data_IF_601277971188
#
_entry.id   IF_601277971188
#
_cell.length_a   1.000
_cell.length_b   1.000
_cell.length_c   1.000
_cell.angle_alpha   90.00
_cell.angle_beta   90.00
_cell.angle_gamma   90.00
#
_symmetry.space_group_name_H-M   'P 1'
#
loop_
_entity.id
_entity.type
_entity.pdbx_description
1 polymer ?
#
# COMPACT_ATOMS: atom_id res chain seq x y z
N UNK A 1 50.39 -42.58 -26.83
CA UNK A 1 49.26 -41.96 -26.40
C UNK A 1 48.15 -42.35 -24.73
N UNK A 2 48.37 -41.53 -24.00
CA UNK A 2 47.88 -41.60 -22.65
C UNK A 2 46.75 -40.42 -22.38
N UNK A 3 45.76 -40.23 -22.86
CA UNK A 3 44.85 -39.86 -22.30
C UNK A 3 44.13 -40.17 -20.97
N UNK A 4 44.57 -38.89 -19.82
CA UNK A 4 43.90 -39.12 -18.70
C UNK A 4 43.06 -37.86 -18.60
N UNK A 5 41.79 -38.26 -18.19
CA UNK A 5 40.96 -37.43 -17.80
C UNK A 5 40.49 -36.43 -16.94
N UNK A 6 40.27 -35.05 -16.65
CA UNK A 6 40.11 -33.71 -16.04
C UNK A 6 39.01 -34.56 -16.08
N UNK A 7 38.70 -34.50 -14.06
CA UNK A 7 37.35 -34.47 -13.53
C UNK A 7 36.83 -32.81 -13.08
N UNK A 8 36.30 -32.40 -13.58
CA UNK A 8 35.63 -30.78 -13.05
C UNK A 8 34.91 -31.26 -12.19
N UNK A 9 35.31 -30.33 -10.59
CA UNK A 9 34.16 -30.82 -9.68
C UNK A 9 33.27 -29.25 -9.71
N UNK A 10 31.89 -29.55 -10.00
CA UNK A 10 31.13 -28.74 -9.52
C UNK A 10 30.99 -28.16 -8.41
N UNK A 11 31.21 -27.39 -7.74
CA UNK A 11 31.08 -26.83 -6.39
C UNK A 11 29.60 -26.45 -6.44
N UNK A 12 28.31 -26.77 -6.18
CA UNK A 12 27.05 -26.13 -6.10
C UNK A 12 26.99 -25.29 -4.92
N UNK A 13 27.04 -23.99 -5.14
CA UNK A 13 27.02 -22.71 -3.96
C UNK A 13 25.52 -23.19 -3.69
N UNK A 14 25.35 -23.84 -2.31
CA UNK A 14 23.58 -22.79 -1.68
C UNK A 14 23.78 -21.68 -1.69
N UNK A 15 22.66 -21.05 -2.53
CA UNK A 15 22.56 -19.53 -1.72
C UNK A 15 21.43 -20.17 -0.77
N UNK A 16 22.31 -19.66 0.76
CA UNK A 16 20.64 -19.86 1.56
C UNK A 16 20.00 -18.50 1.49
N UNK A 17 18.79 -18.62 0.98
CA UNK A 17 17.76 -17.85 1.43
C UNK A 17 17.70 -17.17 2.78
N UNK A 18 17.96 -15.89 2.92
CA UNK A 18 18.00 -14.97 4.16
C UNK A 18 17.04 -15.08 4.31
N UNK A 19 16.14 -15.78 5.79
CA UNK A 19 14.52 -15.64 6.02
C UNK A 19 13.72 -14.53 6.17
N UNK A 20 13.31 -14.18 5.13
CA UNK A 20 12.54 -13.13 5.94
C UNK A 20 12.06 -12.37 7.45
N UNK A 21 12.21 -11.26 7.83
CA UNK A 21 12.13 -11.07 9.12
C UNK A 21 10.44 -11.52 9.36
N UNK A 22 10.04 -12.18 10.48
CA UNK A 22 8.90 -12.74 10.66
C UNK A 22 8.37 -12.24 11.89
N UNK A 23 7.56 -12.18 12.32
CA UNK A 23 6.64 -11.93 13.55
C UNK A 23 6.72 -12.89 14.26
N UNK A 24 7.13 -12.48 15.71
CA UNK A 24 7.40 -13.69 17.04
C UNK A 24 5.91 -14.04 17.26
N UNK A 25 6.11 -15.64 17.87
CA UNK A 25 4.35 -15.77 18.75
C UNK A 25 4.31 -14.95 19.69
N UNK A 26 5.46 -14.38 20.40
CA UNK A 26 5.46 -13.18 21.29
C UNK A 26 4.96 -12.05 21.29
N UNK A 27 5.48 -11.73 19.86
CA UNK A 27 4.60 -10.31 19.47
C UNK A 27 3.48 -10.75 18.87
N UNK A 28 2.37 -11.38 18.40
CA UNK A 28 1.62 -12.33 18.05
C UNK A 28 0.65 -12.16 19.23
N UNK A 29 1.18 -12.76 20.35
CA UNK A 29 0.42 -12.88 21.68
C UNK A 29 -0.01 -11.78 22.17
N UNK A 30 1.08 -10.86 22.58
CA UNK A 30 1.11 -9.41 23.02
C UNK A 30 0.09 -8.96 22.36
N UNK A 31 0.26 -8.60 20.78
CA UNK A 31 -0.76 -8.29 20.01
C UNK A 31 -2.79 -8.61 20.49
N UNK A 32 -2.79 -9.51 20.60
CA UNK A 32 -4.28 -10.33 20.91
C UNK A 32 -4.87 -9.82 22.16
N UNK A 33 -3.63 -9.81 23.47
CA UNK A 33 -4.05 -9.39 24.39
C UNK A 33 -4.44 -7.89 24.71
N UNK A 34 -3.32 -7.57 23.80
CA UNK A 34 -3.73 -5.43 23.96
C UNK A 34 -5.00 -5.37 22.67
N UNK A 35 -5.38 -6.01 21.65
CA UNK A 35 -6.39 -5.74 20.76
C UNK A 35 -7.76 -6.39 22.12
N UNK A 36 -7.88 -7.01 22.33
CA UNK A 36 -8.96 -7.49 23.42
C UNK A 36 -9.00 -6.45 24.46
N UNK A 37 -7.80 -6.24 25.26
CA UNK A 37 -8.36 -4.89 26.15
C UNK A 37 -8.92 -3.63 25.56
N UNK A 38 -8.38 -3.24 24.50
CA UNK A 38 -8.86 -2.02 24.12
C UNK A 38 -10.05 -1.68 22.66
N UNK A 39 -10.45 -3.35 22.54
CA UNK A 39 -11.76 -3.36 21.96
C UNK A 39 -12.68 -4.13 22.35
N UNK A 40 -13.35 -4.44 23.87
CA UNK A 40 -14.51 -5.46 24.57
C UNK A 40 -15.10 -6.01 23.71
N UNK A 41 -15.72 -5.17 22.54
CA UNK A 41 -17.19 -5.25 22.10
C UNK A 41 -16.89 -5.88 20.96
N UNK A 42 -15.91 -6.71 20.00
CA UNK A 42 -15.06 -6.83 18.72
C UNK A 42 -14.98 -8.38 18.75
N UNK A 43 -15.14 -8.91 19.57
CA UNK A 43 -16.10 -10.27 19.92
C UNK A 43 -14.81 -11.25 19.44
N UNK A 44 -13.88 -11.39 19.26
CA UNK A 44 -12.81 -12.33 18.63
C UNK A 44 -13.08 -12.71 17.24
N UNK A 45 -13.88 -11.98 15.61
CA UNK A 45 -13.67 -12.16 14.70
C UNK A 45 -12.95 -12.25 13.67
N UNK A 46 -12.53 -10.85 14.12
CA UNK A 46 -11.00 -10.21 13.43
C UNK A 46 -9.66 -11.10 13.48
N UNK A 47 -8.82 -11.72 12.21
CA UNK A 47 -7.85 -12.09 11.96
C UNK A 47 -7.14 -11.09 11.53
N UNK A 48 -5.74 -10.64 12.95
CA UNK A 48 -4.78 -9.73 12.64
C UNK A 48 -3.91 -10.14 11.73
N UNK A 49 -3.45 -9.23 10.07
CA UNK A 49 -2.41 -9.20 9.55
C UNK A 49 -1.13 -8.95 9.79
N UNK A 50 -0.20 -9.34 10.06
CA UNK A 50 1.14 -8.75 10.45
C UNK A 50 2.27 -8.95 9.17
N UNK A 51 2.90 -7.80 9.46
CA UNK A 51 3.75 -7.11 8.56
C UNK A 51 5.41 -6.96 9.85
N UNK A 52 6.40 -7.20 8.92
CA UNK A 52 7.75 -6.44 9.60
C UNK A 52 8.48 -6.11 8.12
N UNK A 53 8.63 -5.08 8.89
CA UNK A 53 9.88 -4.26 8.02
C UNK A 53 11.10 -3.89 8.31
N UNK A 54 11.98 -3.59 7.61
CA UNK A 54 13.14 -3.24 7.88
C UNK A 54 14.00 -4.44 8.46
N UNK A 55 15.57 -4.14 8.88
CA UNK A 55 16.27 -5.38 9.43
C UNK A 55 16.97 -4.82 10.41
N UNK A 56 17.18 -6.08 11.10
CA UNK A 56 17.56 -6.20 12.62
C UNK A 56 17.16 -5.03 13.34
N UNK A 57 18.05 -3.01 13.53
CA UNK A 57 18.26 -2.77 14.27
C UNK A 57 16.77 -1.43 14.37
N UNK A 58 16.89 -1.85 12.87
CA UNK A 58 15.13 -0.79 12.02
C UNK A 58 14.17 -2.01 12.01
N UNK A 59 13.84 -3.25 12.52
CA UNK A 59 12.91 -3.57 12.37
C UNK A 59 11.22 -3.26 13.06
N UNK A 60 10.67 -2.67 12.32
CA UNK A 60 9.39 -2.14 12.58
C UNK A 60 8.39 -3.69 12.72
N UNK A 61 7.43 -3.76 13.62
CA UNK A 61 6.74 -4.99 13.68
C UNK A 61 5.14 -4.15 13.59
N UNK A 62 4.23 -4.46 12.44
CA UNK A 62 2.79 -3.84 12.28
C UNK A 62 1.86 -4.46 12.59
N UNK A 63 0.64 -4.74 12.80
CA UNK A 63 -0.69 -5.24 13.03
C UNK A 63 -1.20 -4.55 12.14
N UNK A 64 -2.65 -5.00 11.47
CA UNK A 64 -3.56 -4.44 10.82
C UNK A 64 -4.68 -5.25 11.24
N UNK A 65 -6.11 -4.85 11.32
CA UNK A 65 -7.18 -5.43 11.34
C UNK A 65 -8.29 -4.93 10.57
N UNK A 66 -8.79 -5.75 9.70
CA UNK A 66 -9.93 -5.19 8.94
C UNK A 66 -10.83 -5.39 9.62
N UNK A 67 -11.92 -4.86 9.43
CA UNK A 67 -13.33 -4.64 9.37
C UNK A 67 -13.88 -5.10 8.35
N UNK A 68 -15.43 -4.98 8.52
CA UNK A 68 -16.42 -5.37 7.60
C UNK A 68 -16.32 -4.63 6.37
N UNK A 69 -15.83 -5.52 5.21
CA UNK A 69 -16.47 -4.91 3.73
C UNK A 69 -17.73 -3.93 3.97
N UNK A 70 -18.31 -2.74 3.24
CA UNK A 70 -19.03 -2.55 3.10
C UNK A 70 -19.21 -1.84 1.83
N UNK A 71 -20.33 -2.06 1.04
CA UNK A 71 -20.82 -1.72 -0.38
C UNK A 71 -21.54 0.03 0.21
N UNK A 72 -20.62 0.27 -0.63
CA UNK A 72 -21.50 1.84 -1.08
C UNK A 72 -22.22 2.04 -2.17
N UNK A 73 -21.86 2.67 -3.61
CA UNK A 73 -22.73 2.70 -4.66
C UNK A 73 -21.96 1.47 -5.58
N UNK A 74 -22.87 0.69 -6.17
CA UNK A 74 -22.50 -0.15 -7.58
C UNK A 74 -21.39 0.64 -8.00
N UNK A 75 -20.06 0.08 -8.61
CA UNK A 75 -19.02 -1.34 -7.82
C UNK A 75 -18.10 -0.91 -6.70
N UNK A 76 -18.41 0.28 -6.33
CA UNK A 76 -17.76 0.18 -5.10
C UNK A 76 -17.74 -0.23 -3.65
N UNK A 77 -16.76 -0.99 -3.15
CA UNK A 77 -16.48 -1.38 -2.00
C UNK A 77 -15.40 -0.32 -0.51
N UNK A 78 -16.00 -0.48 0.50
CA UNK A 78 -14.95 0.34 1.34
C UNK A 78 -14.62 -0.64 2.36
N UNK A 79 -13.77 -0.80 2.92
CA UNK A 79 -13.41 -1.73 4.25
C UNK A 79 -12.46 -0.30 5.37
N UNK A 80 -12.74 -0.44 6.74
CA UNK A 80 -11.92 0.51 7.84
C UNK A 80 -11.13 -1.00 7.94
N UNK A 81 -9.55 -0.41 7.96
CA UNK A 81 -8.47 -0.98 8.92
C UNK A 81 -7.41 -0.26 9.83
N UNK A 82 -8.04 -0.57 10.92
CA UNK A 82 -7.33 -0.32 12.26
C UNK A 82 -5.48 -0.77 11.62
N UNK A 83 -4.59 0.17 12.22
CA UNK A 83 -3.19 -0.44 11.95
C UNK A 83 -2.54 0.14 13.28
N UNK A 84 -2.05 -0.99 13.31
CA UNK A 84 -0.84 -0.91 14.56
C UNK A 84 0.27 -0.69 14.50
N UNK A 85 1.71 -0.10 15.68
CA UNK A 85 2.93 -0.07 15.38
C UNK A 85 2.97 -1.06 17.08
N UNK A 86 4.16 -1.67 16.90
CA UNK A 86 4.76 -2.35 17.84
C UNK A 86 6.16 -1.32 18.31
N UNK A 87 6.23 -0.86 19.27
CA UNK A 87 7.30 -0.64 20.26
C UNK A 87 8.06 -1.69 20.74
N UNK A 88 9.04 -2.27 19.88
CA UNK A 88 10.22 -2.71 20.33
C UNK A 88 11.06 -2.79 21.46
N UNK A 89 11.48 -1.67 21.97
CA UNK A 89 11.88 -0.76 23.26
C UNK A 89 11.00 -1.26 24.29
N UNK A 90 10.13 -0.53 23.95
CA UNK A 90 8.68 -0.48 25.12
C UNK A 90 7.96 -1.55 25.27
N UNK A 91 8.17 -2.72 24.24
CA UNK A 91 7.44 -3.98 24.18
C UNK A 91 6.06 -3.63 24.20
N UNK A 92 5.50 -2.46 23.80
CA UNK A 92 4.13 -2.03 23.83
C UNK A 92 3.79 -2.15 22.54
N UNK A 93 1.88 -1.91 21.83
CA UNK A 93 1.37 -1.68 21.23
C UNK A 93 0.82 -0.92 21.01
N UNK A 94 0.74 0.20 20.27
CA UNK A 94 0.01 1.64 19.68
C UNK A 94 -0.54 1.71 18.28
N UNK A 95 -2.13 2.26 18.59
CA UNK A 95 -2.76 2.38 17.05
C UNK A 95 -2.33 3.58 16.62
N UNK A 96 -2.22 3.53 15.60
CA UNK A 96 -2.33 4.76 13.99
C UNK A 96 -3.68 5.16 13.57
N UNK A 97 -3.64 6.02 13.16
CA UNK A 97 -5.14 6.62 12.38
C UNK A 97 -5.06 5.54 11.44
N UNK A 98 -6.69 5.79 12.17
CA UNK A 98 -7.21 4.29 10.74
C UNK A 98 -7.23 4.50 9.24
N UNK A 99 -7.20 3.73 8.77
CA UNK A 99 -7.07 3.65 6.97
C UNK A 99 -9.06 3.29 6.45
N UNK A 100 -8.88 3.92 5.55
CA UNK A 100 -10.03 3.75 4.50
C UNK A 100 -9.51 2.77 3.47
N UNK A 101 -10.02 1.42 3.51
CA UNK A 101 -9.67 0.71 2.29
C UNK A 101 -10.81 0.83 0.52
N UNK A 102 -10.52 1.37 -0.44
CA UNK A 102 -11.59 1.19 -1.32
C UNK A 102 -11.17 0.67 -2.44
N UNK A 103 -12.16 -0.10 -3.11
CA UNK A 103 -11.70 -1.23 -4.62
C UNK A 103 -13.17 -1.40 -5.49
N UNK A 104 -12.79 -1.81 -6.76
CA UNK A 104 -14.07 -1.70 -7.50
C UNK A 104 -14.27 -3.41 -7.78
N UNK A 105 -15.45 -3.59 -7.29
CA UNK A 105 -16.26 -5.02 -6.95
C UNK A 105 -17.52 -4.91 -8.02
N UNK A 106 -17.66 -5.75 -8.93
CA UNK A 106 -18.86 -5.95 -9.42
C UNK A 106 -20.25 -6.81 -9.02
N UNK A 107 -19.64 -7.69 -8.00
CA UNK A 107 -20.99 -8.25 -7.71
C UNK A 107 -21.88 -7.73 -6.68
N UNK A 108 -23.11 -8.25 -6.08
CA UNK A 108 -23.89 -8.05 -5.60
C UNK A 108 -23.67 -7.45 -3.98
N UNK A 109 -22.56 -8.31 -3.67
CA UNK A 109 -21.72 -7.94 -2.21
C UNK A 109 -20.58 -7.66 -1.98
N UNK A 110 -19.97 -7.03 -1.45
CA UNK A 110 -17.83 -7.00 -0.96
C UNK A 110 -17.68 -7.85 -1.51
N UNK A 111 -16.39 -8.43 -1.88
CA UNK A 111 -15.59 -9.60 -1.72
C UNK A 111 -14.56 -9.40 -0.67
N UNK A 112 -13.68 -10.10 -0.85
CA UNK A 112 -12.31 -10.06 -0.27
C UNK A 112 -11.69 -8.53 -0.61
N UNK A 113 -10.96 -7.80 0.09
CA UNK A 113 -10.12 -7.03 -0.78
C UNK A 113 -9.15 -7.46 -1.45
N UNK A 114 -8.50 -6.84 -2.88
CA UNK A 114 -7.81 -7.20 -3.46
C UNK A 114 -6.13 -7.25 -2.77
N UNK A 115 -5.17 -8.10 -3.51
CA UNK A 115 -3.67 -7.84 -2.71
C UNK A 115 -3.80 -5.89 -2.57
N UNK A 116 -3.74 -5.24 -3.61
CA UNK A 116 -3.16 -3.96 -3.64
C UNK A 116 -4.73 -2.94 -3.70
N UNK A 117 -5.38 -2.91 -2.68
CA UNK A 117 -6.64 -2.10 -2.39
C UNK A 117 -5.80 -0.57 -2.26
N UNK A 118 -6.68 0.13 -2.81
CA UNK A 118 -6.79 1.84 -2.68
C UNK A 118 -6.87 2.28 -1.60
N UNK A 119 -5.87 2.84 -0.58
CA UNK A 119 -6.16 3.82 0.30
C UNK A 119 -6.63 5.38 0.29
N UNK A 120 -8.01 5.40 0.99
CA UNK A 120 -8.77 6.54 0.97
C UNK A 120 -7.81 7.58 1.98
N UNK A 121 -7.31 8.35 2.08
CA UNK A 121 -6.50 9.22 2.32
C UNK A 121 -6.94 10.95 2.87
N UNK A 122 -8.01 11.22 1.92
CA UNK A 122 -9.10 12.20 2.20
C UNK A 122 -10.43 11.79 1.87
N UNK A 123 -11.52 12.57 3.00
CA UNK A 123 -12.82 12.08 2.50
C UNK A 123 -13.14 12.17 0.86
N UNK A 124 -13.90 11.77 0.04
CA UNK A 124 -14.14 12.12 -1.22
C UNK A 124 -15.38 11.52 -1.36
N UNK A 125 -16.31 12.20 -2.60
CA UNK A 125 -17.50 11.69 -2.84
C UNK A 125 -17.13 10.45 -3.69
N UNK A 126 -18.42 9.69 -3.15
CA UNK A 126 -18.46 8.23 -3.88
C UNK A 126 -18.16 8.00 -5.40
N UNK A 127 -18.94 8.74 -5.84
CA UNK A 127 -19.08 9.21 -7.61
C UNK A 127 -17.44 9.54 -7.78
N UNK A 128 -17.01 10.40 -7.35
CA UNK A 128 -15.44 11.00 -8.08
C UNK A 128 -14.48 9.31 -7.40
N UNK A 129 -14.38 8.72 -6.09
CA UNK A 129 -13.71 7.72 -5.64
C UNK A 129 -13.55 6.60 -7.35
N UNK A 130 -15.00 6.33 -7.57
CA UNK A 130 -15.26 5.45 -8.53
C UNK A 130 -14.58 5.88 -10.16
N UNK A 131 -15.23 7.02 -10.23
CA UNK A 131 -13.72 7.87 -11.49
C UNK A 131 -12.76 7.64 -11.30
N UNK A 132 -12.52 8.43 -10.45
CA UNK A 132 -10.61 7.98 -10.28
C UNK A 132 -10.14 6.69 -10.29
N UNK A 133 -10.66 5.83 -9.48
CA UNK A 133 -10.29 4.53 -9.92
C UNK A 133 -10.14 3.80 -10.71
N UNK A 134 -11.20 3.99 -12.08
CA UNK A 134 -11.76 3.73 -13.11
C UNK A 134 -10.31 4.27 -14.57
N UNK A 135 -10.98 5.67 -13.95
CA UNK A 135 -9.44 6.79 -15.07
C UNK A 135 -8.28 6.88 -14.67
N UNK A 136 -7.85 6.25 -13.65
CA UNK A 136 -6.40 6.42 -13.39
C UNK A 136 -5.30 6.02 -13.83
N UNK A 137 -5.51 5.43 -15.46
CA UNK A 137 -4.40 4.58 -15.98
C UNK A 137 -4.14 5.67 -16.93
N UNK A 138 -5.13 6.14 -17.52
CA UNK A 138 -5.35 7.42 -18.36
C UNK A 138 -4.68 8.42 -17.50
N UNK A 139 -5.21 8.88 -16.16
CA UNK A 139 -4.58 10.11 -16.13
C UNK A 139 -3.25 10.12 -15.68
N UNK A 140 -2.71 8.65 -15.21
CA UNK A 140 -1.39 8.50 -15.25
C UNK A 140 -0.44 8.73 -16.16
N UNK A 141 -0.68 8.31 -17.34
CA UNK A 141 -0.09 8.70 -19.05
C UNK A 141 0.20 9.81 -19.10
N UNK A 142 -1.08 11.11 -18.55
CA UNK A 142 -1.40 12.01 -19.06
C UNK A 142 -0.36 12.99 -18.61
N UNK A 143 -0.56 12.90 -17.30
CA UNK A 143 0.75 13.11 -16.12
C UNK A 143 1.80 12.79 -16.40
N UNK A 144 2.41 11.62 -17.07
CA UNK A 144 4.26 11.70 -17.48
C UNK A 144 4.76 12.74 -18.29
N UNK A 145 3.70 13.80 -18.91
CA UNK A 145 4.38 14.55 -19.17
C UNK A 145 4.56 15.91 -18.48
N UNK A 146 3.63 16.07 -17.36
CA UNK A 146 3.99 16.94 -16.61
C UNK A 146 4.58 16.50 -15.67
N UNK A 147 5.23 15.17 -15.29
CA UNK A 147 6.45 14.72 -14.37
C UNK A 147 7.87 14.84 -15.36
N UNK A 148 7.71 14.97 -17.15
CA UNK A 148 8.93 15.16 -17.60
C UNK A 148 9.28 16.66 -17.44
N UNK A 149 8.44 17.51 -17.23
CA UNK A 149 9.13 19.13 -16.72
C UNK A 149 9.46 19.43 -15.70
N UNK A 150 9.04 18.33 -14.75
CA UNK A 150 9.61 18.63 -13.34
C UNK A 150 10.59 18.04 -12.80
N UNK A 151 11.64 18.44 -12.82
CA UNK A 151 13.31 17.99 -12.27
C UNK A 151 13.06 17.20 -10.81
N UNK A 152 12.15 17.76 -9.90
CA UNK A 152 11.37 16.49 -8.89
C UNK A 152 11.51 15.10 -9.28
N UNK A 153 11.18 15.12 -10.35
CA UNK A 153 10.14 13.81 -10.62
C UNK A 153 11.75 12.62 -11.47
N UNK A 154 12.32 13.66 -11.55
CA UNK A 154 13.64 12.94 -12.61
C UNK A 154 13.98 11.40 -12.06
N UNK A 155 14.13 11.01 -10.81
CA UNK A 155 14.51 9.88 -10.13
C UNK A 155 13.27 8.77 -10.64
N UNK A 156 12.23 9.03 -10.47
CA UNK A 156 11.40 8.17 -10.36
C UNK A 156 10.19 8.17 -11.81
N UNK A 157 9.90 9.28 -12.82
CA UNK A 157 9.59 9.06 -14.04
C UNK A 157 9.41 8.32 -14.82
N UNK A 158 10.59 7.38 -15.04
CA UNK A 158 10.80 6.06 -16.45
C UNK A 158 10.17 4.96 -15.24
N UNK A 159 9.96 4.87 -14.00
CA UNK A 159 9.49 3.82 -13.61
C UNK A 159 7.64 3.24 -13.61
N UNK A 160 7.20 1.74 -13.26
CA UNK A 160 6.37 1.57 -13.34
C UNK A 160 5.50 2.06 -12.04
N UNK A 161 4.26 2.74 -12.24
CA UNK A 161 3.66 3.23 -11.40
C UNK A 161 2.02 2.73 -10.76
N UNK A 162 1.68 1.80 -10.41
CA UNK A 162 0.23 1.86 -9.29
C UNK A 162 -0.41 2.45 -8.35
N UNK A 163 -1.61 2.63 -8.98
CA UNK A 163 -2.50 3.07 -7.70
C UNK A 163 -2.44 3.02 -6.16
N UNK A 164 -1.89 3.95 -5.64
CA UNK A 164 -2.25 2.95 -3.78
C UNK A 164 -2.87 4.01 -3.14
N UNK A 165 -3.19 5.46 -3.57
CA UNK A 165 -4.38 5.73 -2.29
C UNK A 165 -5.13 6.98 -3.28
N UNK A 166 -6.34 7.65 -3.18
CA UNK A 166 -6.75 8.82 -3.35
C UNK A 166 -6.84 9.90 -2.28
N UNK A 167 -6.62 10.89 -2.50
CA UNK A 167 -6.22 12.28 -1.51
C UNK A 167 -6.78 13.46 -1.84
N UNK A 168 -6.66 14.74 -1.02
CA UNK A 168 -7.17 15.82 -1.56
C UNK A 168 -5.89 17.21 -1.55
N UNK A 169 -5.86 17.43 -3.03
CA UNK A 169 -4.91 18.79 -2.45
C UNK A 169 -5.41 20.17 -1.58
N UNK A 170 -4.52 20.80 -1.09
CA UNK A 170 -4.68 22.00 0.07
C UNK A 170 -6.01 23.02 -0.94
N UNK A 171 -5.91 22.75 -2.48
CA UNK A 171 -6.45 23.60 -2.88
C UNK A 171 -7.93 23.13 -3.37
N UNK A 172 -7.89 21.96 -3.17
CA UNK A 172 -9.32 21.02 -2.75
C UNK A 172 -9.70 20.15 -4.14
N UNK A 173 -8.68 19.79 -5.18
CA UNK A 173 -8.55 19.15 -6.22
C UNK A 173 -8.51 17.57 -5.69
N UNK A 174 -9.04 16.66 -5.65
CA UNK A 174 -8.80 15.21 -5.96
C UNK A 174 -7.58 15.13 -6.52
N UNK A 175 -6.68 14.07 -5.94
CA UNK A 175 -5.18 13.67 -6.04
C UNK A 175 -5.44 12.09 -6.15
N UNK A 176 -4.73 11.18 -7.31
CA UNK A 176 -3.94 10.33 -7.12
C UNK A 176 -2.76 9.89 -6.48
N UNK A 177 -3.02 9.40 -5.75
CA UNK A 177 -1.24 8.95 -5.31
C UNK A 177 -0.76 7.54 -5.56
N UNK A 178 0.15 8.08 -6.40
CA UNK A 178 0.75 6.27 -6.85
C UNK A 178 2.44 5.84 -6.24
N UNK A 179 2.20 4.98 -6.03
CA UNK A 179 3.71 3.95 -5.59
C UNK A 179 4.16 3.02 -6.94
N UNK A 180 5.97 3.08 -6.82
CA UNK A 180 6.32 2.40 -7.78
C UNK A 180 7.18 1.04 -6.33
N UNK A 181 7.73 0.54 -7.64
CA UNK A 181 8.19 -0.89 -6.69
C UNK A 181 9.45 -0.47 -5.72
N UNK A 182 10.28 0.73 -6.23
CA UNK A 182 11.57 1.24 -5.35
C UNK A 182 11.12 2.21 -4.26
N UNK A 183 10.19 2.44 -3.99
CA UNK A 183 9.05 3.06 -2.90
C UNK A 183 9.30 4.33 -3.17
N UNK A 184 9.15 5.07 -4.28
CA UNK A 184 9.19 6.35 -5.01
C UNK A 184 8.00 6.59 -5.22
N UNK A 185 7.16 7.42 -4.60
CA UNK A 185 5.79 8.20 -4.92
C UNK A 185 5.62 9.18 -5.74
N UNK A 186 4.17 9.12 -6.40
CA UNK A 186 3.67 10.50 -7.55
C UNK A 186 2.47 10.88 -7.48
N UNK A 187 1.97 11.97 -6.92
CA UNK A 187 0.80 12.60 -6.24
C UNK A 187 0.58 13.31 -7.80
N UNK A 188 -1.13 13.44 -8.21
CA UNK A 188 -1.32 13.63 -9.29
C UNK A 188 -2.48 14.78 -8.71
N UNK A 189 -2.71 15.87 -9.14
CA UNK A 189 -4.05 16.65 -8.62
C UNK A 189 -4.76 16.47 -10.13
N UNK A 190 -6.03 16.43 -9.80
CA UNK A 190 -6.54 16.17 -11.22
C UNK A 190 -8.18 17.62 -10.83
N UNK A 191 -8.16 17.88 -12.41
CA UNK A 191 -9.55 19.15 -12.11
C UNK A 191 -10.33 18.43 -13.66
N UNK A 192 -11.70 18.74 -13.11
CA UNK A 192 -12.55 18.33 -14.24
C UNK A 192 -12.38 19.55 -15.01
N UNK A 193 -12.16 19.02 -16.56
CA UNK A 193 -12.06 19.85 -17.84
C UNK A 193 -13.48 19.75 -18.28
N UNK A 194 -14.97 20.54 -18.50
CA UNK A 194 -15.78 20.00 -19.13
C UNK A 194 -16.78 18.68 -18.86
N UNK A 195 -16.46 17.45 -19.42
CA UNK A 195 -17.10 16.39 -18.84
C UNK A 195 -16.14 15.46 -18.41
N UNK A 196 -14.24 15.84 -18.51
CA UNK A 196 -13.37 15.02 -18.67
C UNK A 196 -12.51 15.23 -17.23
N UNK A 197 -12.04 14.14 -16.48
CA UNK A 197 -10.76 14.41 -15.71
C UNK A 197 -9.28 14.47 -16.38
N UNK A 198 -8.24 15.95 -16.06
CA UNK A 198 -7.22 15.96 -16.64
C UNK A 198 -6.50 15.99 -15.38
N UNK A 199 -5.25 15.78 -15.55
CA UNK A 199 -4.01 15.62 -14.95
C UNK A 199 -3.40 17.12 -15.41
N UNK A 200 -3.63 17.85 -13.45
CA UNK A 200 -3.40 19.36 -13.11
C UNK A 200 -1.86 19.53 -12.87
N UNK A 201 -1.57 19.13 -11.90
CA UNK A 201 -0.11 18.93 -11.39
C UNK A 201 0.41 17.37 -11.09
N UNK A 202 1.70 17.55 -11.24
CA UNK A 202 2.32 15.94 -10.87
C UNK A 202 3.30 16.31 -9.65
N UNK A 203 3.64 15.76 -8.68
CA UNK A 203 4.42 15.86 -7.45
C UNK A 203 5.28 14.89 -7.53
N UNK A 204 6.48 14.18 -7.52
CA UNK A 204 7.04 13.14 -7.00
C UNK A 204 8.30 13.42 -5.80
N UNK A 205 8.45 11.98 -5.18
CA UNK A 205 9.21 11.88 -4.39
C UNK A 205 9.73 10.67 -4.16
N UNK A 206 11.12 10.99 -4.32
CA UNK A 206 12.27 9.60 -4.95
C UNK A 206 11.61 8.22 -2.76
N UNK A 207 12.15 7.23 -2.51
CA UNK A 207 11.91 6.39 -1.68
C UNK A 207 12.70 7.47 -0.74
N UNK A 208 12.54 7.62 0.80
CA UNK A 208 13.33 7.80 2.06
C UNK A 208 14.35 7.01 1.57
N UNK A 209 15.76 7.54 1.84
CA UNK A 209 17.05 6.91 1.49
C UNK A 209 17.07 6.07 3.18
#
# INVERSE_FOLDING_TARGET
MRNQCLAMAMMTAAITATAAPAVTDKEQASFFEYYAAAHPSTGGLLRPQFAVTGERKKRRVTATVDGAAQRLVLPLCRQPRGVFDYDTKAKRWSERESQQLVWVHHGPQCAAQPETPVRLLAALPEMDILVLIQQHPTLLNNARLLMTGNTQCAPVRSRGFRLAGLDRAKNGLPVLVFENDIGGTARVAVRKLRNELVAWSAECAAAPR
#
